data_IF_527146756577
#
_entry.id   IF_527146756577
#
_cell.length_a   1.000
_cell.length_b   1.000
_cell.length_c   1.000
_cell.angle_alpha   90.00
_cell.angle_beta   90.00
_cell.angle_gamma   90.00
#
_symmetry.space_group_name_H-M   'P 1'
#
loop_
_entity.id
_entity.type
_entity.pdbx_description
1 polymer ?
#
# COMPACT_ATOMS: atom_id res chain seq x y z
N UNK A 1 -51.51 39.36 -50.74
CA UNK A 1 -51.89 38.44 -49.35
C UNK A 1 -51.17 37.43 -49.62
N UNK A 2 -50.41 37.05 -48.31
CA UNK A 2 -50.76 35.77 -47.68
C UNK A 2 -50.02 34.47 -49.00
N UNK A 3 -48.49 33.73 -49.00
CA UNK A 3 -48.26 33.02 -48.03
C UNK A 3 -47.73 31.93 -48.71
N UNK A 4 -46.35 31.16 -47.98
CA UNK A 4 -45.61 31.10 -46.74
C UNK A 4 -44.36 30.58 -47.02
N UNK A 5 -43.63 31.25 -45.96
CA UNK A 5 -42.19 30.59 -45.96
C UNK A 5 -41.84 28.93 -45.44
N UNK A 6 -41.74 28.19 -45.67
CA UNK A 6 -41.06 26.84 -45.16
C UNK A 6 -39.42 26.85 -44.68
N UNK A 7 -39.24 27.57 -43.17
CA UNK A 7 -37.91 27.04 -42.98
C UNK A 7 -37.72 25.55 -42.22
N UNK A 8 -37.49 24.71 -42.13
CA UNK A 8 -37.00 23.57 -41.36
C UNK A 8 -35.93 24.01 -40.89
N UNK A 9 -36.18 24.72 -39.66
CA UNK A 9 -34.86 24.66 -38.27
C UNK A 9 -34.98 23.09 -38.04
N UNK A 10 -33.97 22.16 -38.22
CA UNK A 10 -33.28 21.05 -37.74
C UNK A 10 -32.99 21.40 -36.40
N UNK A 11 -33.91 21.05 -35.26
CA UNK A 11 -32.79 20.88 -34.17
C UNK A 11 -31.87 19.77 -34.02
N UNK A 12 -30.61 20.01 -34.31
CA UNK A 12 -30.05 18.90 -33.99
C UNK A 12 -29.55 18.93 -32.78
N UNK A 13 -29.96 18.23 -32.03
CA UNK A 13 -29.77 18.06 -30.60
C UNK A 13 -28.01 17.24 -30.37
N UNK A 14 -27.58 18.67 -30.50
CA UNK A 14 -25.72 18.38 -29.57
C UNK A 14 -25.84 17.31 -28.31
N UNK A 15 -26.16 16.18 -28.57
CA UNK A 15 -25.63 15.98 -27.65
C UNK A 15 -23.81 16.08 -27.08
N UNK A 16 -23.56 16.89 -26.76
CA UNK A 16 -22.23 17.30 -25.97
C UNK A 16 -21.78 16.48 -25.18
N UNK A 17 -20.66 15.44 -25.61
CA UNK A 17 -20.50 14.79 -25.18
C UNK A 17 -19.39 15.31 -23.64
N UNK A 18 -19.76 15.19 -22.82
CA UNK A 18 -19.33 15.93 -21.29
C UNK A 18 -18.31 14.47 -21.01
N UNK A 19 -17.14 15.34 -21.31
CA UNK A 19 -16.08 14.63 -21.39
C UNK A 19 -15.62 15.73 -20.16
N UNK A 20 -15.99 15.24 -18.78
CA UNK A 20 -15.44 15.99 -17.79
C UNK A 20 -15.31 16.91 -17.05
N UNK A 21 -16.88 17.46 -16.82
CA UNK A 21 -16.77 18.98 -16.70
C UNK A 21 -16.08 18.84 -14.93
N UNK A 22 -15.05 19.90 -15.35
CA UNK A 22 -14.23 19.95 -13.33
C UNK A 22 -15.11 20.81 -13.11
N UNK A 23 -15.26 20.70 -11.56
CA UNK A 23 -16.01 21.63 -10.38
C UNK A 23 -15.02 21.66 -9.41
N UNK A 24 -15.35 23.07 -9.25
CA UNK A 24 -13.92 23.58 -8.20
C UNK A 24 -15.29 23.64 -7.17
N UNK A 25 -14.18 23.35 -5.76
CA UNK A 25 -14.92 23.54 -4.11
C UNK A 25 -14.77 25.26 -4.26
N UNK A 26 -15.89 25.45 -3.44
CA UNK A 26 -15.93 26.76 -3.32
C UNK A 26 -16.50 27.34 -1.62
N UNK A 27 -16.59 28.03 -0.65
CA UNK A 27 -16.92 28.24 0.01
C UNK A 27 -17.74 29.78 -0.06
N UNK A 28 -19.37 29.58 0.88
CA UNK A 28 -19.80 31.29 0.74
C UNK A 28 -20.71 30.56 2.13
N UNK A 29 -20.90 32.00 3.23
CA UNK A 29 -21.23 31.94 4.12
C UNK A 29 -21.04 30.52 5.08
N UNK A 30 -19.81 30.36 5.13
CA UNK A 30 -19.19 29.11 6.18
C UNK A 30 -19.35 27.54 5.58
N UNK A 31 -20.35 28.00 4.10
CA UNK A 31 -20.83 26.32 3.98
C UNK A 31 -20.39 26.03 2.70
N UNK A 32 -19.64 24.65 1.75
CA UNK A 32 -19.65 24.37 1.00
C UNK A 32 -20.05 24.20 -0.23
N UNK A 33 -19.88 24.53 -1.98
CA UNK A 33 -21.30 23.79 -2.65
C UNK A 33 -19.64 23.93 -4.24
N UNK A 34 -19.92 24.03 -5.70
CA UNK A 34 -19.24 23.87 -6.84
C UNK A 34 -19.69 24.18 -7.35
N UNK A 35 -18.70 24.96 -8.20
CA UNK A 35 -18.89 25.64 -9.35
C UNK A 35 -18.14 25.43 -10.32
N UNK A 36 -18.42 25.33 -12.07
CA UNK A 36 -17.90 25.14 -13.09
C UNK A 36 -16.31 26.56 -13.35
N UNK A 37 -15.48 26.21 -14.39
CA UNK A 37 -14.68 27.33 -14.84
C UNK A 37 -15.08 28.87 -14.42
N UNK A 38 -16.60 28.87 -15.46
CA UNK A 38 -16.82 29.75 -15.87
C UNK A 38 -17.79 30.87 -14.26
N UNK A 39 -17.49 30.27 -13.29
CA UNK A 39 -18.22 30.64 -11.93
C UNK A 39 -18.84 30.46 -11.71
N UNK A 40 -20.33 29.79 -12.84
CA UNK A 40 -21.32 29.11 -12.47
C UNK A 40 -21.25 28.17 -11.41
N UNK A 41 -22.52 28.53 -10.36
CA UNK A 41 -22.67 27.55 -9.51
C UNK A 41 -23.55 26.72 -9.42
N UNK A 42 -22.90 24.95 -9.36
CA UNK A 42 -23.08 24.06 -9.89
C UNK A 42 -24.13 22.80 -9.17
N UNK A 43 -23.15 23.14 -7.98
CA UNK A 43 -24.42 22.58 -6.35
C UNK A 43 -24.47 23.70 -5.74
N UNK A 44 -24.90 24.30 -5.10
CA UNK A 44 -25.02 25.85 -3.75
C UNK A 44 -24.24 25.33 -2.65
N UNK A 45 -23.66 25.59 -1.95
CA UNK A 45 -23.01 26.45 -0.52
C UNK A 45 -24.20 25.03 0.54
N UNK A 46 -23.92 23.88 0.84
CA UNK A 46 -24.83 23.07 1.50
C UNK A 46 -23.94 22.37 2.54
N UNK A 47 -22.56 22.14 2.12
CA UNK A 47 -22.09 21.11 2.88
C UNK A 47 -21.01 21.57 3.99
N UNK A 48 -20.95 21.11 5.30
CA UNK A 48 -20.16 22.27 6.32
C UNK A 48 -18.51 21.81 5.54
N UNK A 49 -18.37 21.15 4.92
CA UNK A 49 -16.92 20.99 4.57
C UNK A 49 -16.87 20.26 3.50
N UNK A 50 -16.06 20.53 1.79
CA UNK A 50 -16.48 20.09 0.66
C UNK A 50 -14.92 19.67 -0.02
N UNK A 51 -14.61 18.19 -0.36
CA UNK A 51 -13.25 18.05 -0.97
C UNK A 51 -13.58 18.55 -2.14
N UNK A 52 -12.15 18.42 -3.33
CA UNK A 52 -12.10 18.59 -4.65
C UNK A 52 -12.90 17.08 -5.26
N UNK A 53 -13.58 17.32 -6.43
CA UNK A 53 -13.74 16.50 -7.05
C UNK A 53 -12.55 15.54 -7.40
N UNK A 54 -12.76 14.10 -7.65
CA UNK A 54 -11.68 12.89 -8.13
C UNK A 54 -12.51 12.59 -9.00
N UNK A 55 -12.24 12.13 -10.17
CA UNK A 55 -12.93 12.05 -11.77
C UNK A 55 -14.19 12.25 -11.35
N UNK A 56 -15.27 11.70 -10.79
CA UNK A 56 -16.81 11.68 -10.91
C UNK A 56 -17.36 12.00 -9.42
N UNK A 57 -16.40 11.83 -8.49
CA UNK A 57 -16.73 11.61 -6.73
C UNK A 57 -16.08 12.88 -5.98
N UNK A 58 -16.97 13.11 -4.78
CA UNK A 58 -16.38 14.51 -4.08
C UNK A 58 -16.62 13.70 -2.31
N UNK A 59 -15.77 13.49 -1.65
CA UNK A 59 -16.31 13.64 -0.39
C UNK A 59 -16.67 15.12 0.37
N UNK A 60 -17.67 14.92 0.88
CA UNK A 60 -18.76 16.15 1.47
C UNK A 60 -19.08 15.45 2.52
N UNK A 61 -19.29 16.72 3.69
CA UNK A 61 -19.27 16.35 5.17
C UNK A 61 -21.16 17.35 5.53
N UNK A 62 -22.09 16.85 6.31
CA UNK A 62 -22.85 17.13 6.57
C UNK A 62 -23.82 16.60 7.91
N UNK A 63 -23.79 17.27 8.83
CA UNK A 63 -24.16 16.64 10.17
C UNK A 63 -23.30 15.65 11.04
N UNK A 64 -21.61 16.32 11.16
CA UNK A 64 -20.78 15.81 11.40
C UNK A 64 -20.23 14.27 11.26
N UNK A 65 -21.28 13.65 10.08
CA UNK A 65 -20.91 12.83 9.14
C UNK A 65 -20.16 12.75 7.58
N UNK A 66 -19.39 12.36 6.95
CA UNK A 66 -18.71 12.42 5.98
C UNK A 66 -19.81 11.23 4.73
N UNK A 67 -19.81 11.87 3.52
CA UNK A 67 -20.88 11.19 2.57
C UNK A 67 -19.92 11.47 1.17
N UNK A 68 -20.30 10.85 0.09
CA UNK A 68 -19.80 11.01 -0.87
C UNK A 68 -21.04 11.26 -2.18
N UNK A 69 -20.58 12.29 -2.83
CA UNK A 69 -21.75 12.95 -4.07
C UNK A 69 -20.91 12.44 -5.72
N UNK A 70 -21.49 12.34 -6.44
CA UNK A 70 -21.35 12.79 -8.20
C UNK A 70 -21.34 14.44 -8.10
N UNK A 71 -21.36 14.73 -9.52
CA UNK A 71 -21.33 15.74 -9.91
C UNK A 71 -22.60 16.26 -10.10
N UNK A 72 -23.47 15.61 -10.16
CA UNK A 72 -24.70 15.95 -10.14
C UNK A 72 -25.92 16.32 -8.57
N UNK A 73 -24.67 16.24 -7.81
CA UNK A 73 -25.04 16.31 -6.18
C UNK A 73 -25.83 15.22 -5.68
N UNK A 74 -25.84 14.25 -6.27
CA UNK A 74 -26.72 12.82 -5.79
C UNK A 74 -25.86 11.98 -4.92
N UNK A 75 -26.02 11.84 -4.08
CA UNK A 75 -25.93 11.02 -2.67
C UNK A 75 -25.47 9.35 -3.47
N UNK A 76 -24.25 9.14 -3.35
CA UNK A 76 -23.78 7.60 -4.01
C UNK A 76 -23.45 7.18 -2.54
N UNK A 77 -22.57 7.72 -1.97
CA UNK A 77 -22.45 7.25 -0.48
C UNK A 77 -23.16 7.93 0.97
N UNK A 78 -24.42 7.28 1.58
CA UNK A 78 -24.73 8.06 2.71
C UNK A 78 -23.92 9.16 3.60
N UNK A 79 -23.95 10.14 4.25
CA UNK A 79 -23.73 10.98 5.30
C UNK A 79 -23.97 9.93 6.37
N UNK A 80 -22.90 8.32 7.23
CA UNK A 80 -23.10 8.10 8.23
C UNK A 80 -21.52 7.24 8.55
N UNK A 81 -20.84 7.70 7.86
CA UNK A 81 -19.03 7.72 7.91
C UNK A 81 -18.65 8.58 9.22
N UNK A 82 -17.66 8.43 9.88
CA UNK A 82 -16.49 9.44 10.17
C UNK A 82 -15.21 9.72 9.35
N UNK A 83 -14.88 8.79 8.74
CA UNK A 83 -13.96 8.96 7.67
C UNK A 83 -14.04 8.56 6.22
N UNK A 84 -14.47 9.33 5.25
CA UNK A 84 -14.10 8.23 3.56
C UNK A 84 -12.95 8.73 3.48
N UNK A 85 -12.65 8.39 2.02
CA UNK A 85 -11.54 8.24 0.78
C UNK A 85 -12.22 7.85 -0.78
N UNK A 86 -11.88 8.50 -1.21
CA UNK A 86 -11.90 7.78 -2.73
C UNK A 86 -10.89 7.47 -3.22
N UNK A 87 -10.47 6.16 -3.53
CA UNK A 87 -9.53 4.99 -4.00
C UNK A 87 -9.36 4.45 -5.67
N UNK A 88 -10.01 5.27 -6.27
CA UNK A 88 -10.01 4.43 -7.48
C UNK A 88 -11.13 3.69 -7.38
N UNK A 89 -11.46 3.64 -9.46
CA UNK A 89 -12.07 2.09 -9.56
C UNK A 89 -13.26 2.14 -8.66
N UNK A 90 -13.93 2.87 -8.72
CA UNK A 90 -15.36 3.07 -8.15
C UNK A 90 -15.56 2.65 -6.36
N UNK A 91 -14.03 2.40 -5.71
CA UNK A 91 -14.05 1.63 -4.35
C UNK A 91 -13.49 3.24 -3.85
N UNK A 92 -13.96 3.53 -2.16
CA UNK A 92 -13.65 4.03 -1.30
C UNK A 92 -13.23 3.23 0.26
N UNK A 93 -12.35 4.05 0.90
CA UNK A 93 -11.82 3.99 2.05
C UNK A 93 -12.89 4.54 3.11
N UNK A 94 -13.19 4.10 3.95
CA UNK A 94 -14.62 4.42 4.96
C UNK A 94 -13.93 3.74 6.35
N UNK A 95 -14.23 4.79 7.14
CA UNK A 95 -14.29 4.56 8.93
C UNK A 95 -15.16 4.87 9.84
N UNK A 96 -14.69 4.32 10.62
CA UNK A 96 -15.42 4.76 12.17
C UNK A 96 -14.85 4.95 13.53
N UNK A 97 -15.01 6.11 13.74
CA UNK A 97 -13.68 6.45 15.36
C UNK A 97 -14.22 5.45 16.00
N UNK A 98 -12.86 4.87 16.69
CA UNK A 98 -12.95 4.43 17.86
C UNK A 98 -12.79 5.27 18.92
N UNK A 99 -13.06 4.76 20.11
CA UNK A 99 -13.02 5.23 21.35
C UNK A 99 -11.37 5.96 21.98
N UNK A 100 -10.67 5.62 20.76
CA UNK A 100 -9.48 6.15 21.09
C UNK A 100 -8.89 7.64 20.41
N UNK A 101 -8.54 8.43 20.95
CA UNK A 101 -8.42 9.57 19.76
C UNK A 101 -7.81 9.86 18.89
N UNK A 102 -8.34 9.50 17.73
CA UNK A 102 -7.40 9.83 16.29
C UNK A 102 -7.38 8.66 15.75
N UNK A 103 -8.00 7.76 16.76
CA UNK A 103 -7.98 5.77 15.53
C UNK A 103 -9.33 5.62 14.83
N UNK A 104 -9.13 5.16 13.90
CA UNK A 104 -10.45 4.99 13.29
C UNK A 104 -10.10 3.09 12.82
N UNK A 105 -11.20 2.54 12.72
CA UNK A 105 -11.70 1.23 12.44
C UNK A 105 -11.87 1.30 10.79
N UNK A 106 -10.85 0.64 9.88
CA UNK A 106 -10.83 1.33 8.59
C UNK A 106 -11.06 0.37 7.76
N UNK A 107 -11.98 -0.08 6.78
CA UNK A 107 -12.43 -0.61 5.76
C UNK A 107 -12.53 -0.33 4.44
N UNK A 108 -12.96 -1.41 3.48
CA UNK A 108 -12.77 -0.95 1.68
C UNK A 108 -14.60 -1.38 1.07
N UNK A 109 -15.14 -0.44 0.91
CA UNK A 109 -16.24 -0.52 0.10
C UNK A 109 -16.48 -0.27 -1.43
N UNK A 110 -17.03 -0.53 -1.95
CA UNK A 110 -17.65 -0.41 -3.43
C UNK A 110 -18.61 0.89 -3.23
N UNK A 111 -18.74 1.76 -4.39
CA UNK A 111 -19.80 2.56 -4.82
C UNK A 111 -21.33 2.48 -4.44
N UNK A 112 -21.73 1.07 -3.93
CA UNK A 112 -23.07 0.14 -3.82
C UNK A 112 -23.02 0.78 -2.24
N UNK A 113 -21.97 0.67 -2.15
CA UNK A 113 -21.44 0.30 -0.31
C UNK A 113 -21.85 -0.98 0.23
N UNK A 114 -21.13 -1.98 -0.86
CA UNK A 114 -20.81 -3.08 -0.48
C UNK A 114 -19.39 -3.27 -0.03
N UNK A 115 -19.51 -4.03 1.16
CA UNK A 115 -18.11 -4.25 1.81
C UNK A 115 -17.22 -5.25 1.30
N UNK A 116 -15.62 -4.89 0.95
CA UNK A 116 -15.12 -5.22 0.23
C UNK A 116 -14.06 -6.06 1.47
N UNK A 117 -13.20 -4.93 2.18
CA UNK A 117 -12.47 -5.25 3.21
C UNK A 117 -13.69 -4.61 4.83
N UNK A 118 -13.54 -5.62 5.34
CA UNK A 118 -14.55 -5.11 6.40
C UNK A 118 -13.99 -3.49 7.05
N UNK A 119 -14.31 -2.97 8.03
CA UNK A 119 -14.12 -1.80 8.82
C UNK A 119 -13.32 -2.92 10.51
N UNK A 120 -11.82 -2.82 9.95
CA UNK A 120 -11.38 -3.71 11.42
C UNK A 120 -9.93 -3.37 11.64
N UNK A 121 -9.72 -2.70 11.09
CA UNK A 121 -8.09 -1.97 10.33
C UNK A 121 -8.08 -0.95 11.15
N UNK A 122 -6.76 -0.96 11.66
CA UNK A 122 -6.37 0.65 12.49
C UNK A 122 -5.77 1.31 11.05
N UNK A 123 -5.41 1.11 10.08
CA UNK A 123 -4.80 1.44 8.81
C UNK A 123 -5.02 1.17 7.56
N UNK A 124 -4.97 1.35 6.22
CA UNK A 124 -4.89 0.67 5.49
C UNK A 124 -4.58 1.31 4.13
N UNK A 125 -3.10 0.67 3.59
CA UNK A 125 -2.19 1.15 2.51
C UNK A 125 -2.83 0.67 1.14
N UNK A 126 -3.43 1.14 0.28
CA UNK A 126 -3.23 0.95 -1.55
C UNK A 126 -1.71 0.86 -1.75
N UNK A 127 -1.83 -0.54 -2.40
CA UNK A 127 -0.58 -0.74 -3.42
C UNK A 127 -1.46 -0.67 -4.69
N UNK A 128 -0.51 -1.03 -6.16
CA UNK A 128 -1.39 -1.37 -7.10
C UNK A 128 -2.18 -2.57 -7.32
N UNK A 129 -1.28 -3.32 -6.52
CA UNK A 129 -2.07 -4.95 -7.02
C UNK A 129 -2.55 -5.71 -6.26
N UNK A 130 -2.52 -4.84 -4.31
CA UNK A 130 -2.90 -5.30 -3.04
C UNK A 130 -2.94 -4.20 -2.18
N UNK A 131 -4.26 -4.66 -1.21
CA UNK A 131 -4.16 -3.54 -0.11
C UNK A 131 -2.95 -4.48 1.67
N UNK A 132 -2.61 -3.32 1.92
CA UNK A 132 -1.90 -3.44 3.38
C UNK A 132 -2.43 -3.29 4.29
N UNK A 133 -2.49 -4.00 5.28
CA UNK A 133 -3.93 -3.71 6.28
C UNK A 133 -2.75 -3.60 7.64
N UNK A 134 -3.58 -3.25 8.28
CA UNK A 134 -2.94 -3.25 9.89
C UNK A 134 -3.81 -3.10 11.04
N UNK A 135 -3.69 -4.59 12.32
CA UNK A 135 -4.46 -4.25 13.28
C UNK A 135 -3.83 -3.81 14.02
N UNK A 136 -4.32 -3.29 15.00
CA UNK A 136 -3.55 -2.89 16.68
C UNK A 136 -4.30 -3.76 17.33
N UNK A 137 -3.33 -4.44 18.05
CA UNK A 137 -3.83 -5.44 19.47
C UNK A 137 -2.87 -4.41 20.78
N UNK A 138 -4.58 -3.61 21.54
CA UNK A 138 -4.03 -3.29 22.52
C UNK A 138 -4.19 -3.83 23.86
N UNK A 139 -3.13 -3.53 24.96
CA UNK A 139 -3.62 -4.23 26.26
C UNK A 139 -3.50 -2.97 27.28
N UNK A 140 -4.55 -3.00 27.96
CA UNK A 140 -4.28 -2.46 28.96
C UNK A 140 -3.56 -2.65 30.28
N UNK A 141 -2.55 -1.47 30.74
CA UNK A 141 -1.47 -1.70 31.50
C UNK A 141 -2.17 -1.43 33.08
N UNK A 142 -2.69 -0.15 32.57
CA UNK A 142 -3.33 0.90 33.67
C UNK A 142 -4.72 1.66 33.02
N UNK A 143 -5.56 1.49 34.02
CA UNK A 143 -6.76 2.18 33.82
C UNK A 143 -6.86 3.78 34.68
N UNK A 144 -6.68 4.11 34.24
CA UNK A 144 -6.86 5.67 35.08
C UNK A 144 -8.22 6.86 35.29
N UNK A 145 -8.49 7.94 35.61
CA UNK A 145 -9.32 8.54 35.40
C UNK A 145 -9.19 9.70 34.32
N UNK A 146 -7.91 10.23 33.68
CA UNK A 146 -7.67 10.52 32.47
C UNK A 146 -7.70 9.35 31.06
N UNK A 147 -7.78 8.54 31.23
CA UNK A 147 -7.44 7.43 30.30
C UNK A 147 -7.14 6.28 30.60
N UNK A 148 -7.20 5.46 29.83
CA UNK A 148 -6.43 3.85 29.62
C UNK A 148 -4.84 4.41 29.05
N UNK A 149 -4.03 4.02 30.48
CA UNK A 149 -2.50 3.40 29.66
C UNK A 149 -2.30 2.49 29.06
N UNK A 150 -2.01 1.92 27.83
CA UNK A 150 -1.95 0.63 26.76
C UNK A 150 -0.16 0.82 26.37
N UNK A 151 -0.12 -0.68 26.10
CA UNK A 151 0.86 -1.30 25.35
C UNK A 151 -0.39 -1.78 23.82
N UNK A 152 0.64 -1.43 22.99
CA UNK A 152 -0.31 -1.57 21.27
C UNK A 152 1.00 -2.13 20.59
N UNK A 153 0.40 -3.46 19.90
CA UNK A 153 1.49 -4.31 19.10
C UNK A 153 0.56 -4.12 17.75
N UNK A 154 1.23 -3.47 16.48
CA UNK A 154 0.71 -3.44 15.36
C UNK A 154 0.78 -4.77 14.63
N UNK A 155 -0.05 -5.51 13.78
CA UNK A 155 0.34 -6.69 13.40
C UNK A 155 -0.33 -6.27 11.82
N UNK A 156 0.40 -6.81 10.70
CA UNK A 156 0.13 -6.53 9.48
C UNK A 156 -0.05 -7.74 8.70
N UNK A 157 -1.13 -7.35 7.78
CA UNK A 157 -1.62 -8.13 6.99
C UNK A 157 -1.63 -7.98 5.44
N UNK A 158 -1.75 -9.13 4.54
CA UNK A 158 -2.42 -8.33 3.09
C UNK A 158 -3.82 -8.89 2.20
N UNK A 159 -4.32 -8.43 1.93
CA UNK A 159 -5.70 -8.19 1.21
C UNK A 159 -5.38 -8.33 -0.83
N UNK A 160 -6.32 -8.94 -1.30
CA UNK A 160 -6.11 -9.03 -2.96
C UNK A 160 -6.88 -7.64 -3.02
N UNK A 161 -7.12 -6.84 -4.21
CA UNK A 161 -7.50 -5.93 -4.38
C UNK A 161 -9.67 -5.98 -4.58
N UNK A 162 -9.65 -7.49 -4.35
CA UNK A 162 -11.40 -7.82 -4.68
C UNK A 162 -11.58 -8.17 -2.99
N UNK A 163 -10.62 -8.15 -1.50
CA UNK A 163 -11.04 -7.89 -1.10
C UNK A 163 -10.93 -9.26 -0.46
N UNK A 164 -10.05 -10.10 -0.80
CA UNK A 164 -9.68 -11.56 -0.15
C UNK A 164 -8.48 -11.48 0.32
N UNK A 165 -8.63 -12.29 1.51
CA UNK A 165 -7.37 -12.35 2.62
C UNK A 165 -6.14 -13.22 1.82
N UNK A 166 -5.00 -12.76 1.73
CA UNK A 166 -4.10 -13.29 0.54
C UNK A 166 -2.89 -13.58 2.15
N UNK A 167 -2.58 -12.54 3.33
CA UNK A 167 -1.74 -12.94 4.37
C UNK A 167 -2.41 -12.02 5.49
N UNK A 168 -2.74 -12.98 6.53
CA UNK A 168 -3.41 -12.65 7.39
C UNK A 168 -2.69 -11.65 8.37
N UNK A 169 -2.96 -10.89 9.27
CA UNK A 169 -2.77 -9.64 10.12
C UNK A 169 -2.06 -10.51 11.97
N UNK A 170 -1.47 -11.37 11.22
CA UNK A 170 -0.60 -12.18 12.62
C UNK A 170 1.24 -12.23 12.50
N UNK A 171 1.50 -11.23 11.78
CA UNK A 171 2.95 -10.60 11.30
C UNK A 171 3.27 -8.96 11.53
N UNK A 172 4.68 -8.79 12.61
CA UNK A 172 5.29 -7.53 13.23
C UNK A 172 5.48 -6.73 12.20
N UNK A 173 5.81 -7.04 10.86
CA UNK A 173 6.09 -6.61 9.55
C UNK A 173 6.06 -7.09 8.60
N UNK A 174 5.28 -6.88 7.13
CA UNK A 174 5.53 -7.71 6.30
C UNK A 174 5.72 -6.12 4.84
N UNK A 175 7.32 -6.88 4.26
CA UNK A 175 7.96 -6.00 3.41
C UNK A 175 7.58 -6.37 1.90
N UNK A 176 7.78 -5.83 1.03
CA UNK A 176 7.26 -5.94 -0.35
C UNK A 176 8.88 -6.02 -0.81
N UNK A 177 8.90 -7.58 -1.95
CA UNK A 177 10.36 -7.45 -2.96
C UNK A 177 9.65 -7.84 -4.67
N UNK A 178 11.03 -7.92 -5.08
CA UNK A 178 10.68 -7.92 -6.42
C UNK A 178 10.34 -9.00 -6.82
N UNK A 179 9.53 -9.56 -8.02
CA UNK A 179 9.23 -10.67 -8.11
C UNK A 179 8.55 -11.57 -7.64
N UNK A 180 6.94 -10.11 -7.06
CA UNK A 180 5.90 -11.13 -6.56
C UNK A 180 6.29 -11.41 -5.16
N UNK A 181 7.23 -11.34 -4.00
CA UNK A 181 8.16 -11.89 -2.97
C UNK A 181 7.31 -10.80 -2.09
N UNK A 182 7.22 -11.03 -1.17
CA UNK A 182 7.21 -10.73 0.43
C UNK A 182 8.26 -11.36 1.89
N UNK A 183 8.56 -10.11 2.61
CA UNK A 183 9.08 -10.67 3.39
C UNK A 183 8.41 -10.66 4.40
N UNK A 184 8.12 -11.83 5.17
CA UNK A 184 7.26 -11.72 6.70
C UNK A 184 8.09 -11.81 7.74
N UNK A 185 8.03 -10.62 8.58
CA UNK A 185 8.31 -10.55 9.86
C UNK A 185 7.74 -11.20 11.38
N UNK A 186 8.19 -11.99 11.43
CA UNK A 186 7.98 -12.56 13.31
C UNK A 186 8.52 -13.00 14.13
N UNK A 187 8.58 -12.41 15.47
CA UNK A 187 9.08 -12.79 16.18
C UNK A 187 10.89 -12.55 16.97
N UNK A 188 11.30 -11.55 15.68
CA UNK A 188 12.85 -10.96 15.30
C UNK A 188 12.70 -12.05 13.92
N UNK A 189 12.20 -12.78 13.70
CA UNK A 189 12.93 -13.37 12.54
C UNK A 189 11.77 -13.18 10.95
N UNK A 190 12.58 -13.85 10.13
CA UNK A 190 12.03 -13.48 8.94
C UNK A 190 11.99 -14.68 8.01
N UNK A 191 10.96 -14.50 7.27
CA UNK A 191 10.05 -15.75 6.53
C UNK A 191 10.13 -15.20 4.96
N UNK A 192 10.91 -15.76 3.80
CA UNK A 192 10.43 -15.24 2.29
C UNK A 192 8.93 -16.33 2.31
N UNK A 193 8.24 -15.68 1.46
CA UNK A 193 6.56 -15.57 1.04
C UNK A 193 6.49 -15.37 -0.17
N UNK A 194 5.55 -16.22 -1.12
CA UNK A 194 4.79 -15.22 -2.50
C UNK A 194 3.97 -14.45 -2.29
N UNK A 195 3.81 -14.24 -3.87
CA UNK A 195 2.81 -12.76 -3.84
C UNK A 195 0.72 -14.00 -3.18
N UNK A 196 1.15 -15.16 -3.23
CA UNK A 196 -0.28 -15.77 -3.12
C UNK A 196 -0.34 -15.97 -1.23
N UNK A 197 0.33 -15.74 -0.88
CA UNK A 197 0.49 -15.96 1.09
C UNK A 197 0.79 -16.91 1.41
N UNK A 198 2.11 -17.89 0.29
CA UNK A 198 2.58 -19.35 0.57
C UNK A 198 3.93 -18.40 1.16
N UNK A 199 4.67 -19.30 2.35
CA UNK A 199 5.95 -19.49 2.79
C UNK A 199 6.66 -19.99 1.74
N UNK A 200 7.57 -20.15 1.54
CA UNK A 200 8.81 -20.76 0.70
C UNK A 200 9.92 -21.02 1.66
N UNK A 201 10.14 -20.55 2.94
CA UNK A 201 10.81 -20.49 3.76
C UNK A 201 10.31 -20.91 4.93
N UNK A 202 10.97 -21.02 6.71
CA UNK A 202 10.37 -20.81 7.74
C UNK A 202 11.06 -19.98 8.39
N UNK A 203 10.08 -18.82 9.32
CA UNK A 203 11.37 -18.12 10.07
C UNK A 203 12.31 -18.25 10.96
N UNK A 204 13.46 -18.55 10.48
CA UNK A 204 14.75 -19.05 10.75
C UNK A 204 16.17 -17.96 10.25
N UNK A 205 15.49 -16.69 9.57
CA UNK A 205 16.33 -15.69 9.23
C UNK A 205 16.41 -14.76 9.75
N UNK A 206 17.21 -13.93 10.52
CA UNK A 206 17.50 -12.87 10.85
C UNK A 206 17.18 -11.90 10.48
N UNK A 207 17.93 -11.70 8.49
CA UNK A 207 17.50 -11.01 7.85
C UNK A 207 17.44 -11.87 6.54
N UNK A 208 16.82 -11.28 5.16
CA UNK A 208 16.30 -11.60 4.17
C UNK A 208 16.77 -10.30 3.44
N UNK A 209 17.65 -10.23 2.42
CA UNK A 209 18.07 -8.99 1.87
C UNK A 209 16.97 -8.67 0.27
N UNK A 210 17.66 -7.92 -0.32
CA UNK A 210 16.87 -7.97 -1.75
C UNK A 210 16.88 -8.82 -3.05
N UNK A 211 16.26 -8.60 -3.40
CA UNK A 211 16.13 -9.64 -5.18
C UNK A 211 17.36 -9.37 -5.42
N UNK A 212 18.75 -9.70 -6.05
CA UNK A 212 19.62 -9.33 -6.74
C UNK A 212 20.07 -9.89 -7.52
N UNK A 213 20.12 -10.10 -8.94
CA UNK A 213 20.69 -11.29 -9.39
C UNK A 213 20.23 -12.62 -9.54
N UNK A 214 18.55 -12.64 -9.45
CA UNK A 214 18.38 -14.11 -9.15
C UNK A 214 18.61 -14.70 -7.91
N UNK A 215 19.46 -14.00 -6.51
CA UNK A 215 19.59 -14.45 -5.64
C UNK A 215 19.36 -13.70 -4.33
N UNK A 216 18.78 -13.88 -3.41
CA UNK A 216 18.25 -13.40 -2.24
C UNK A 216 19.25 -13.73 -1.02
N UNK A 217 20.47 -13.06 -0.37
CA UNK A 217 21.25 -12.68 0.53
C UNK A 217 20.57 -13.18 1.61
N UNK A 218 20.80 -14.28 2.71
CA UNK A 218 19.73 -14.67 4.02
C UNK A 218 21.12 -14.78 5.26
N UNK A 219 20.69 -14.23 6.19
CA UNK A 219 21.79 -14.43 7.59
C UNK A 219 20.83 -15.38 8.21
N UNK A 220 21.00 -16.49 8.71
CA UNK A 220 20.76 -17.34 10.20
C UNK A 220 21.72 -16.84 11.00
N UNK A 221 21.72 -16.86 12.47
CA UNK A 221 22.69 -16.76 12.99
C UNK A 221 23.27 -15.67 12.98
N UNK A 222 25.05 -15.49 13.01
CA UNK A 222 26.21 -14.95 12.90
C UNK A 222 26.71 -15.12 11.28
N UNK A 223 25.91 -16.19 10.45
CA UNK A 223 26.22 -16.42 9.16
C UNK A 223 25.45 -15.74 7.87
N UNK A 224 25.91 -15.66 6.74
CA UNK A 224 24.95 -15.34 5.72
C UNK A 224 25.41 -16.50 4.43
N UNK A 225 24.21 -16.54 3.74
CA UNK A 225 24.23 -17.24 2.24
C UNK A 225 23.35 -16.77 1.22
N UNK A 226 22.74 -17.74 0.60
CA UNK A 226 21.91 -17.46 -0.70
C UNK A 226 20.92 -18.13 -0.95
N UNK A 227 19.58 -17.61 -1.28
CA UNK A 227 18.85 -18.53 -1.66
C UNK A 227 18.17 -17.73 -2.63
N UNK A 228 17.48 -18.81 -3.49
CA UNK A 228 16.98 -18.35 -4.66
C UNK A 228 15.21 -17.74 -4.35
N UNK A 229 14.74 -17.14 -5.49
CA UNK A 229 13.28 -16.97 -5.16
C UNK A 229 11.83 -18.18 -4.69
N UNK A 230 12.60 -19.49 -4.94
CA UNK A 230 11.70 -20.18 -4.11
C UNK A 230 12.01 -20.93 -3.06
N UNK A 231 12.58 -19.76 -2.19
CA UNK A 231 13.52 -20.28 -1.24
C UNK A 231 14.52 -21.26 -0.82
N UNK A 232 14.93 -22.14 -2.08
CA UNK A 232 16.36 -23.08 -1.95
C UNK A 232 17.43 -22.38 -1.72
N UNK A 233 18.26 -23.04 -0.95
CA UNK A 233 19.68 -22.56 -0.32
C UNK A 233 20.60 -22.90 -1.77
N UNK A 234 20.81 -21.95 -2.25
CA UNK A 234 21.81 -21.78 -3.20
C UNK A 234 23.18 -21.98 -2.77
N UNK A 235 23.39 -21.22 -2.06
CA UNK A 235 24.63 -21.12 -1.34
C UNK A 235 24.68 -20.94 0.16
N UNK A 236 25.19 -22.27 0.35
CA UNK A 236 24.82 -22.41 1.77
C UNK A 236 25.16 -21.30 3.23
N UNK A 237 24.18 -21.33 4.38
CA UNK A 237 24.66 -20.13 5.48
C UNK A 237 25.66 -20.46 6.44
N UNK A 238 27.37 -20.10 5.78
CA UNK A 238 28.62 -20.65 6.30
C UNK A 238 29.36 -19.26 6.14
N UNK A 239 29.14 -18.09 5.98
CA UNK A 239 29.95 -17.01 5.38
C UNK A 239 30.13 -15.76 6.49
N UNK A 240 30.65 -15.76 7.35
CA UNK A 240 30.78 -14.62 8.45
C UNK A 240 29.81 -13.36 7.79
N UNK A 241 29.99 -12.28 6.28
CA UNK A 241 29.88 -11.58 5.78
C UNK A 241 29.37 -11.85 4.12
N UNK A 242 28.63 -11.52 3.62
CA UNK A 242 28.33 -11.76 2.67
C UNK A 242 27.99 -10.24 1.88
N UNK A 243 28.25 -9.89 1.19
CA UNK A 243 27.82 -8.38 -0.14
C UNK A 243 26.93 -9.18 -0.97
N UNK A 244 25.96 -8.24 -1.73
CA UNK A 244 24.98 -8.61 -2.83
C UNK A 244 25.88 -8.78 -4.27
N UNK A 245 25.32 -9.83 -4.76
CA UNK A 245 26.29 -10.15 -6.20
C UNK A 245 26.02 -8.85 -7.21
N UNK A 246 26.84 -8.95 -7.53
CA UNK A 246 27.23 -7.52 -8.73
C UNK A 246 28.24 -8.13 -9.99
N UNK A 247 27.50 -8.18 -11.28
CA UNK A 247 28.14 -8.84 -11.93
C UNK A 247 28.15 -9.95 -12.36
N UNK A 248 27.48 -10.79 -11.75
CA UNK A 248 28.11 -12.29 -11.42
C UNK A 248 28.82 -12.56 -10.36
N UNK A 249 29.13 -11.86 -9.21
CA UNK A 249 30.72 -12.40 -7.98
C UNK A 249 29.66 -11.64 -7.50
N UNK A 250 30.08 -12.26 -5.93
CA UNK A 250 29.67 -11.42 -4.41
C UNK A 250 30.77 -11.88 -3.29
N UNK A 251 31.70 -11.01 -3.24
CA UNK A 251 32.43 -10.82 -2.25
C UNK A 251 31.65 -11.82 -0.48
N UNK A 252 32.67 -12.71 0.16
CA UNK A 252 32.19 -13.44 1.10
C UNK A 252 33.33 -13.29 2.11
N UNK A 253 32.95 -12.90 3.47
CA UNK A 253 34.33 -13.26 4.71
C UNK A 253 34.20 -14.70 5.31
N UNK A 254 35.06 -15.18 5.46
CA UNK A 254 35.55 -16.40 6.17
C UNK A 254 36.49 -16.41 7.18
N UNK A 255 36.11 -16.35 8.55
CA UNK A 255 37.55 -16.01 9.70
C UNK A 255 38.44 -14.74 9.27
N UNK A 256 37.44 -13.54 8.86
CA UNK A 256 38.62 -12.42 8.76
C UNK A 256 39.05 -12.35 7.29
N UNK A 257 39.20 -13.28 6.76
CA UNK A 257 39.62 -13.36 5.24
C UNK A 257 38.48 -13.00 3.67
N UNK A 258 39.09 -12.50 3.24
CA UNK A 258 38.05 -12.10 2.09
C UNK A 258 37.86 -13.08 0.99
N UNK A 259 37.00 -13.36 0.53
CA UNK A 259 37.02 -14.23 -0.68
C UNK A 259 35.65 -14.05 -1.90
N UNK A 260 36.32 -14.05 -3.20
CA UNK A 260 35.18 -13.61 -4.23
C UNK A 260 34.44 -15.25 -4.90
N UNK A 261 33.23 -15.52 -4.91
CA UNK A 261 32.58 -16.77 -5.61
C UNK A 261 31.66 -16.26 -6.03
N UNK A 262 31.23 -16.85 -7.06
CA UNK A 262 30.65 -17.08 -8.35
C UNK A 262 28.63 -17.62 -8.07
N UNK A 263 27.85 -17.10 -8.66
CA UNK A 263 26.59 -17.22 -8.34
C UNK A 263 26.56 -19.01 -7.65
N UNK A 264 27.16 -19.79 -8.18
CA UNK A 264 26.95 -21.10 -7.43
C UNK A 264 28.04 -21.51 -6.22
N UNK A 265 28.15 -20.42 -5.68
CA UNK A 265 29.42 -20.17 -4.14
C UNK A 265 30.83 -21.24 -5.00
N UNK A 266 31.27 -21.40 -5.66
CA UNK A 266 32.16 -21.55 -6.53
C UNK A 266 33.28 -20.35 -6.47
N UNK A 267 34.19 -20.67 -5.58
CA UNK A 267 35.21 -19.92 -5.46
C UNK A 267 36.30 -19.16 -6.66
N UNK A 268 36.17 -18.27 -6.93
CA UNK A 268 36.55 -17.21 -8.13
C UNK A 268 38.27 -16.87 -7.75
N UNK A 269 38.76 -16.18 -6.48
CA UNK A 269 39.27 -16.15 -5.33
C UNK A 269 39.41 -16.41 -4.06
N UNK A 270 40.36 -16.65 -3.41
CA UNK A 270 40.45 -17.05 -1.96
C UNK A 270 40.98 -16.67 -1.06
N UNK A 271 40.69 -16.68 0.25
CA UNK A 271 41.67 -16.08 1.44
C UNK A 271 42.55 -15.02 1.27
N UNK A 272 42.24 -13.50 1.24
CA UNK A 272 42.70 -12.27 0.69
C UNK A 272 42.66 -11.66 2.00
N UNK A 273 43.50 -10.83 2.53
CA UNK A 273 43.44 -10.46 3.81
C UNK A 273 42.83 -9.09 3.63
N UNK A 274 43.13 -8.12 2.77
CA UNK A 274 42.04 -7.09 2.70
C UNK A 274 41.21 -6.93 1.43
N UNK A 275 39.94 -5.85 1.58
CA UNK A 275 39.45 -5.74 0.99
C UNK A 275 39.74 -5.11 -0.13
N UNK A 276 40.75 -4.11 -0.58
CA UNK A 276 41.35 -3.39 -1.04
C UNK A 276 41.92 -4.33 -2.30
N UNK A 277 42.83 -5.29 -1.76
CA UNK A 277 43.65 -6.52 -2.72
C UNK A 277 42.58 -6.81 -3.29
N UNK A 278 41.39 -7.19 -2.87
CA UNK A 278 40.19 -8.39 -3.61
C UNK A 278 39.70 -7.21 -4.40
N UNK A 279 39.46 -5.86 -4.15
CA UNK A 279 38.84 -4.96 -5.36
C UNK A 279 39.66 -4.66 -6.74
N UNK A 280 41.33 -4.96 -6.39
CA UNK A 280 42.27 -4.71 -7.25
C UNK A 280 42.34 -6.34 -8.15
N UNK A 281 42.06 -7.16 -7.54
CA UNK A 281 42.27 -8.25 -8.51
C UNK A 281 40.53 -8.75 -9.15
N UNK A 282 39.54 -7.76 -8.84
CA UNK A 282 38.34 -7.82 -9.34
C UNK A 282 38.04 -7.14 -10.66
N UNK A 283 39.08 -5.77 -10.67
CA UNK A 283 39.45 -4.62 -11.80
C UNK A 283 40.03 -5.28 -13.01
N UNK A 284 41.18 -6.09 -12.28
CA UNK A 284 42.11 -6.88 -13.71
C UNK A 284 41.36 -8.18 -14.44
N UNK A 285 40.55 -8.33 -13.80
CA UNK A 285 39.46 -9.28 -14.98
C UNK A 285 38.18 -8.73 -15.30
#
# INVERSE_FOLDING_TARGET
MKNSFFFIVSLLLFSLDLKGQELINFSQDTLWGYKDKMNNIIIKPQYQYAKKFIENYAVVSKNDSVGIIDKKNNVIIPFKYNYLQYLGDDKFMFGYRTKYLGEYDMGIMDKNSTIIIPAQFYYIEKRNTFYKVTKNIDTILETGESGDLRSIKSLHGIYDINGREIISCDYDYIRELKEELFILQKDGLEALCNYKGKALTDFIYFSIGDYVEGLIGVRKENKCGFINQQGKVIIPVQYDYCENFEKGISIVTINNKFSVIDKMGKYIVKDVNTYEEIKEIIREK
#
